data_IF_015547761467
#
_entry.id   IF_015547761467
#
_cell.length_a   1.000
_cell.length_b   1.000
_cell.length_c   1.000
_cell.angle_alpha   90.00
_cell.angle_beta   90.00
_cell.angle_gamma   90.00
#
_symmetry.space_group_name_H-M   'P 1'
#
loop_
_entity.id
_entity.type
_entity.pdbx_description
1 polymer ?
#
# COMPACT_ATOMS: atom_id res chain seq x y z
N UNK A 1 -3.72 -26.67 -43.17
CA UNK A 1 -4.78 -26.47 -44.20
C UNK A 1 -5.75 -26.01 -43.16
N UNK A 2 -5.81 -24.68 -42.44
CA UNK A 2 -7.60 -24.29 -41.34
C UNK A 2 -8.66 -24.73 -42.58
N UNK A 3 -9.63 -25.60 -42.09
CA UNK A 3 -10.78 -25.30 -43.36
C UNK A 3 -11.43 -24.30 -43.16
N UNK A 4 -12.31 -23.89 -44.46
CA UNK A 4 -12.66 -23.05 -45.08
C UNK A 4 -13.70 -22.54 -43.49
N UNK A 5 -14.48 -23.62 -43.10
CA UNK A 5 -15.28 -23.60 -41.80
C UNK A 5 -14.70 -22.69 -41.06
N UNK A 6 -13.39 -23.22 -40.01
CA UNK A 6 -12.93 -22.61 -38.93
C UNK A 6 -12.70 -21.08 -39.19
N UNK A 7 -11.79 -20.72 -40.85
CA UNK A 7 -11.98 -19.32 -41.15
C UNK A 7 -13.39 -18.49 -41.04
N UNK A 8 -14.54 -19.16 -41.68
CA UNK A 8 -16.06 -18.77 -41.37
C UNK A 8 -16.21 -18.30 -39.77
N UNK A 9 -15.90 -19.43 -38.92
CA UNK A 9 -16.23 -19.10 -37.48
C UNK A 9 -15.23 -18.58 -36.68
N UNK A 10 -14.32 -18.16 -37.07
CA UNK A 10 -12.90 -17.04 -37.00
C UNK A 10 -13.85 -15.41 -37.41
N UNK A 11 -14.19 -15.49 -38.26
CA UNK A 11 -14.51 -13.92 -38.88
C UNK A 11 -15.99 -13.39 -38.53
N UNK A 12 -16.65 -15.08 -38.02
CA UNK A 12 -17.90 -14.50 -37.34
C UNK A 12 -17.91 -13.80 -35.89
N UNK A 13 -16.85 -14.75 -35.09
CA UNK A 13 -16.67 -14.58 -33.59
C UNK A 13 -15.69 -12.91 -33.63
N UNK A 14 -14.72 -12.55 -34.61
CA UNK A 14 -14.44 -11.40 -34.48
C UNK A 14 -15.31 -9.95 -35.08
N UNK A 15 -16.69 -10.14 -36.00
CA UNK A 15 -17.51 -9.63 -36.07
C UNK A 15 -18.47 -9.09 -35.11
N UNK A 16 -18.58 -10.17 -34.11
CA UNK A 16 -19.76 -10.41 -33.30
C UNK A 16 -18.65 -9.74 -31.68
N UNK A 17 -17.16 -9.72 -31.46
CA UNK A 17 -16.77 -9.42 -30.73
C UNK A 17 -16.74 -7.73 -31.06
N UNK A 18 -16.31 -7.25 -32.07
CA UNK A 18 -15.93 -5.58 -32.58
C UNK A 18 -17.60 -5.21 -32.45
N UNK A 19 -18.83 -5.81 -32.51
CA UNK A 19 -20.14 -5.38 -32.43
C UNK A 19 -20.34 -5.23 -30.90
N UNK A 20 -19.76 -6.29 -29.85
CA UNK A 20 -20.07 -6.39 -28.23
C UNK A 20 -19.16 -5.05 -28.05
N UNK A 21 -18.13 -4.49 -28.67
CA UNK A 21 -16.99 -3.85 -28.22
C UNK A 21 -17.70 -2.45 -28.68
N UNK A 22 -18.06 -2.23 -30.04
CA UNK A 22 -18.80 -0.99 -30.20
C UNK A 22 -20.07 -0.65 -29.09
N UNK A 23 -20.56 -1.62 -29.23
CA UNK A 23 -22.31 -1.16 -28.25
C UNK A 23 -21.46 -0.53 -27.12
N UNK A 24 -20.21 -1.84 -26.38
CA UNK A 24 -20.20 -1.09 -25.16
C UNK A 24 -19.58 -0.09 -25.04
N UNK A 25 -18.68 0.96 -25.91
CA UNK A 25 -18.28 1.72 -26.29
C UNK A 25 -19.01 3.15 -26.59
N UNK A 26 -19.96 2.76 -26.86
CA UNK A 26 -21.38 3.41 -27.28
C UNK A 26 -21.95 3.57 -25.74
N UNK A 27 -22.45 2.39 -25.24
CA UNK A 27 -23.04 2.59 -24.15
C UNK A 27 -21.94 3.49 -22.91
N UNK A 28 -21.21 3.19 -23.00
CA UNK A 28 -19.93 3.67 -21.93
C UNK A 28 -20.29 5.18 -22.36
N UNK A 29 -20.34 5.79 -23.12
CA UNK A 29 -19.94 7.32 -24.12
C UNK A 29 -21.60 7.83 -23.45
N UNK A 30 -22.76 7.31 -24.25
CA UNK A 30 -24.05 8.14 -23.80
C UNK A 30 -24.17 7.84 -22.33
N UNK A 31 -24.02 6.81 -21.33
CA UNK A 31 -24.01 7.12 -19.61
C UNK A 31 -23.11 7.96 -19.29
N UNK A 32 -21.78 8.10 -19.79
CA UNK A 32 -20.63 9.14 -19.33
C UNK A 32 -21.33 10.66 -19.77
N UNK A 33 -22.33 11.13 -21.07
CA UNK A 33 -22.67 11.99 -21.24
C UNK A 33 -23.88 12.66 -20.83
N UNK A 34 -24.62 11.23 -20.45
CA UNK A 34 -26.01 11.28 -19.42
C UNK A 34 -25.94 11.68 -18.15
N UNK A 35 -24.89 11.31 -17.78
CA UNK A 35 -24.36 11.74 -16.39
C UNK A 35 -23.71 13.01 -16.33
N UNK A 36 -23.16 13.50 -17.02
CA UNK A 36 -22.09 14.52 -17.18
C UNK A 36 -23.29 15.24 -17.26
N UNK A 37 -24.03 15.26 -18.30
CA UNK A 37 -24.88 16.59 -18.36
C UNK A 37 -25.99 16.64 -17.17
N UNK A 38 -26.70 15.41 -16.26
CA UNK A 38 -27.24 15.58 -15.03
C UNK A 38 -26.49 16.40 -14.40
N UNK A 39 -25.42 15.99 -14.04
CA UNK A 39 -24.75 16.39 -13.14
C UNK A 39 -24.24 17.89 -13.51
N UNK A 40 -23.49 18.80 -14.11
CA UNK A 40 -23.37 19.99 -14.91
C UNK A 40 -24.55 20.72 -15.01
N UNK A 41 -26.09 20.37 -15.21
CA UNK A 41 -27.06 21.41 -15.37
C UNK A 41 -27.99 21.20 -13.75
N UNK A 42 -27.17 20.97 -13.34
CA UNK A 42 -27.84 20.62 -11.44
C UNK A 42 -27.63 22.32 -11.22
N UNK A 43 -29.04 22.98 -10.30
CA UNK A 43 -28.60 24.40 -9.81
C UNK A 43 -27.28 24.19 -8.86
N UNK A 44 -26.86 23.70 -8.10
CA UNK A 44 -25.61 23.34 -7.21
C UNK A 44 -24.37 23.66 -8.30
N UNK A 45 -24.03 23.07 -9.37
CA UNK A 45 -22.92 22.66 -9.81
C UNK A 45 -21.85 24.24 -9.94
N UNK A 46 -22.41 25.44 -10.33
CA UNK A 46 -21.20 26.67 -10.27
C UNK A 46 -21.14 26.37 -8.71
N UNK A 47 -21.42 26.41 -7.64
CA UNK A 47 -21.09 26.06 -6.16
C UNK A 47 -20.23 25.15 -6.10
N UNK A 48 -20.07 23.70 -6.74
CA UNK A 48 -19.12 22.83 -6.49
C UNK A 48 -17.80 23.28 -7.59
N UNK A 49 -17.77 23.59 -8.35
CA UNK A 49 -16.81 24.00 -9.43
C UNK A 49 -16.06 25.27 -8.42
N UNK A 50 -16.95 26.31 -7.98
CA UNK A 50 -16.19 27.57 -6.90
C UNK A 50 -15.21 26.73 -5.95
N UNK A 51 -16.26 25.94 -4.96
CA UNK A 51 -15.69 25.23 -3.55
C UNK A 51 -14.59 24.62 -4.17
N UNK A 52 -14.42 23.47 -4.95
CA UNK A 52 -14.06 22.17 -5.00
C UNK A 52 -12.71 22.19 -6.70
N UNK A 53 -13.29 23.19 -7.16
CA UNK A 53 -12.22 22.87 -8.55
C UNK A 53 -12.00 24.60 -9.07
N UNK A 54 -11.64 25.51 -7.63
CA UNK A 54 -11.49 26.86 -7.85
C UNK A 54 -9.56 26.56 -8.70
N UNK A 55 -9.71 27.40 -9.85
CA UNK A 55 -7.95 27.00 -10.26
C UNK A 55 -7.22 27.97 -9.70
N UNK A 56 -7.56 29.24 -8.93
CA UNK A 56 -6.85 30.15 -8.65
C UNK A 56 -6.59 29.46 -7.41
N UNK A 57 -7.78 28.95 -6.03
CA UNK A 57 -6.92 28.27 -4.85
C UNK A 57 -5.98 27.22 -5.14
N UNK A 58 -5.99 26.48 -6.43
CA UNK A 58 -5.30 25.15 -6.40
C UNK A 58 -4.11 25.58 -6.93
N UNK A 59 -3.81 26.99 -7.58
CA UNK A 59 -2.46 27.41 -7.82
C UNK A 59 -1.72 28.07 -6.58
N UNK A 60 -2.47 28.87 -5.58
CA UNK A 60 -1.90 29.25 -4.45
C UNK A 60 -1.33 28.23 -3.27
N UNK A 61 -2.43 27.13 -3.22
CA UNK A 61 -2.28 26.11 -2.34
C UNK A 61 -1.48 24.82 -2.80
N UNK A 62 -1.13 24.88 -3.82
CA UNK A 62 0.29 23.87 -4.64
C UNK A 62 1.32 24.32 -3.90
N UNK A 63 2.52 25.12 -3.49
CA UNK A 63 3.66 24.57 -3.04
C UNK A 63 3.57 24.61 -1.29
N UNK A 64 2.56 24.87 -1.10
CA UNK A 64 2.79 24.26 0.69
C UNK A 64 1.61 22.92 0.96
N UNK A 65 1.42 22.56 -0.59
CA UNK A 65 0.39 21.11 -0.39
C UNK A 65 1.58 20.12 -0.85
N UNK A 66 2.36 20.58 -1.68
CA UNK A 66 3.83 20.04 -2.06
C UNK A 66 5.05 19.86 -1.12
N UNK A 67 5.14 20.67 -0.59
CA UNK A 67 5.84 20.39 0.98
C UNK A 67 5.56 19.49 1.99
N UNK A 68 4.39 19.84 1.80
CA UNK A 68 3.80 19.10 3.11
C UNK A 68 3.97 17.38 2.40
N UNK A 69 3.57 17.01 0.98
CA UNK A 69 3.99 15.90 0.26
C UNK A 69 5.09 15.47 0.01
N UNK A 70 6.12 16.55 0.20
CA UNK A 70 7.84 15.80 0.51
C UNK A 70 7.82 15.37 2.16
N UNK A 71 7.18 16.06 2.62
CA UNK A 71 7.03 15.42 4.11
C UNK A 71 6.24 13.80 4.29
N UNK A 72 5.41 13.66 3.71
CA UNK A 72 4.72 12.22 3.50
C UNK A 72 5.85 11.60 2.90
N UNK A 73 6.31 12.02 1.82
CA UNK A 73 7.61 11.05 1.14
C UNK A 73 9.45 10.57 1.75
N UNK A 74 9.45 11.69 2.60
CA UNK A 74 10.05 11.52 3.66
C UNK A 74 10.05 10.32 4.56
N UNK A 75 8.90 10.45 5.57
CA UNK A 75 8.05 9.66 6.46
C UNK A 75 8.07 7.91 5.28
N UNK A 76 7.47 8.09 4.33
CA UNK A 76 6.86 6.66 3.61
C UNK A 76 8.36 5.89 3.32
N UNK A 77 9.59 6.40 3.15
CA UNK A 77 10.79 6.17 2.95
C UNK A 77 11.37 5.58 4.12
N UNK A 78 11.18 6.29 5.57
CA UNK A 78 11.72 5.80 6.56
C UNK A 78 10.77 4.98 7.38
N UNK A 79 9.19 4.96 7.39
CA UNK A 79 8.73 4.06 7.77
C UNK A 79 9.05 2.74 7.11
N UNK A 80 9.20 2.54 5.38
CA UNK A 80 9.32 1.45 4.89
C UNK A 80 10.92 0.51 5.33
N UNK A 81 11.99 1.56 5.06
CA UNK A 81 12.92 0.35 5.87
C UNK A 81 12.94 -0.11 7.43
N UNK A 82 12.11 0.63 8.12
CA UNK A 82 11.84 0.34 9.34
C UNK A 82 11.05 -0.74 9.20
N UNK A 83 9.78 -0.65 8.46
CA UNK A 83 9.20 -1.72 9.07
C UNK A 83 9.46 -3.09 8.19
N UNK A 84 10.35 -3.14 6.65
CA UNK A 84 11.07 -4.38 6.59
C UNK A 84 12.11 -4.92 7.24
N UNK A 85 12.82 -4.05 8.38
CA UNK A 85 13.85 -4.68 9.00
C UNK A 85 12.95 -5.17 10.23
N UNK A 86 12.06 -4.33 11.04
CA UNK A 86 11.58 -4.76 12.22
C UNK A 86 10.56 -6.13 11.96
N UNK A 87 10.27 -5.85 10.66
CA UNK A 87 8.70 -7.25 10.20
C UNK A 87 9.98 -8.30 10.21
N UNK A 88 10.83 -8.22 9.28
CA UNK A 88 12.01 -9.66 8.95
C UNK A 88 12.13 -9.94 10.48
N UNK A 89 12.89 -9.43 11.22
CA UNK A 89 13.25 -9.60 12.52
C UNK A 89 12.34 -10.10 13.82
N UNK A 90 10.75 -9.67 13.53
CA UNK A 90 9.86 -10.41 14.26
C UNK A 90 9.55 -11.56 13.40
N UNK A 91 9.51 -11.84 12.03
CA UNK A 91 9.22 -12.89 11.35
C UNK A 91 10.44 -13.86 11.64
N UNK A 92 11.74 -13.84 12.07
CA UNK A 92 12.69 -14.61 12.00
C UNK A 92 12.79 -15.06 13.79
N UNK A 93 12.37 -14.15 14.68
CA UNK A 93 12.16 -14.59 15.82
C UNK A 93 11.11 -15.83 16.13
N UNK A 94 9.86 -15.56 15.40
CA UNK A 94 8.93 -16.38 15.54
C UNK A 94 9.00 -17.96 14.96
N UNK A 95 10.11 -17.77 13.79
CA UNK A 95 10.50 -19.51 13.42
C UNK A 95 11.82 -19.95 14.32
N UNK A 96 12.16 -19.34 15.13
CA UNK A 96 12.95 -20.14 16.05
C UNK A 96 12.11 -21.20 16.60
N UNK A 97 13.35 -22.18 16.90
CA UNK A 97 12.80 -24.03 17.19
C UNK A 97 13.16 -24.20 18.43
N UNK A 98 13.07 -25.03 19.07
CA UNK A 98 12.88 -25.30 20.40
C UNK A 98 12.55 -25.12 21.54
N UNK A 99 12.36 -25.35 22.88
CA UNK A 99 11.60 -25.10 24.27
C UNK A 99 12.61 -23.54 24.49
N UNK A 100 13.59 -23.70 24.60
CA UNK A 100 14.35 -22.52 25.42
C UNK A 100 14.03 -21.18 24.62
N UNK A 101 13.50 -21.23 23.60
CA UNK A 101 13.35 -19.69 22.50
C UNK A 101 11.81 -19.88 22.45
N UNK A 102 10.69 -20.61 23.51
CA UNK A 102 9.68 -20.28 23.60
C UNK A 102 9.30 -18.75 24.05
N UNK A 103 9.66 -18.29 25.31
CA UNK A 103 9.48 -17.05 25.17
C UNK A 103 9.41 -15.88 24.40
N UNK A 104 10.86 -15.64 23.62
CA UNK A 104 11.07 -14.79 22.66
C UNK A 104 9.59 -15.39 21.32
N UNK A 105 9.43 -16.52 21.14
CA UNK A 105 8.22 -16.59 20.01
C UNK A 105 6.80 -16.41 20.52
N UNK A 106 6.71 -16.60 21.98
CA UNK A 106 5.44 -15.67 22.83
C UNK A 106 5.72 -14.11 22.43
N UNK A 107 6.38 -13.26 22.82
CA UNK A 107 6.37 -11.97 22.79
C UNK A 107 6.08 -11.43 21.45
N UNK A 108 7.26 -12.25 20.46
CA UNK A 108 6.74 -11.94 18.66
C UNK A 108 5.65 -12.36 18.68
N UNK A 109 4.84 -13.35 18.93
CA UNK A 109 3.37 -13.65 18.22
C UNK A 109 2.74 -12.54 19.53
N UNK A 110 2.28 -12.52 20.06
CA UNK A 110 1.66 -11.25 21.23
C UNK A 110 1.74 -10.17 20.51
N UNK A 111 3.24 -9.50 19.78
CA UNK A 111 3.21 -8.32 19.26
C UNK A 111 2.83 -8.17 18.23
N UNK A 112 2.56 -9.42 17.23
CA UNK A 112 1.83 -9.18 16.02
C UNK A 112 0.36 -9.32 16.66
N UNK A 113 -0.25 -10.22 17.38
CA UNK A 113 -1.46 -10.01 17.54
C UNK A 113 -2.18 -8.97 18.04
N UNK A 114 -1.29 -8.02 18.95
CA UNK A 114 -1.57 -6.63 19.71
C UNK A 114 -1.68 -5.62 18.13
N UNK A 115 -0.85 -5.56 17.29
CA UNK A 115 -0.54 -4.21 16.26
C UNK A 115 -1.37 -4.39 15.37
N UNK A 116 -1.56 -5.67 14.96
CA UNK A 116 -2.53 -6.30 14.03
C UNK A 116 -4.12 -6.43 14.29
N UNK A 117 -4.56 -6.22 15.39
CA UNK A 117 -5.60 -6.05 16.07
C UNK A 117 -6.27 -4.64 16.54
N UNK A 118 -4.95 -3.86 16.53
CA UNK A 118 -5.42 -2.17 16.87
C UNK A 118 -5.58 -1.27 15.73
N UNK A 119 -6.47 -0.39 15.19
CA UNK A 119 -6.84 0.33 14.17
C UNK A 119 -5.22 1.62 14.61
N UNK A 120 -5.12 1.54 13.14
CA UNK A 120 -3.59 2.76 13.01
C UNK A 120 -4.13 3.70 13.74
N UNK A 121 -5.33 4.23 13.45
CA UNK A 121 -5.70 5.62 14.03
C UNK A 121 -5.51 6.06 15.24
N UNK A 122 -5.95 4.78 16.29
CA UNK A 122 -5.99 4.66 17.38
C UNK A 122 -4.99 4.58 18.14
N UNK A 123 -4.12 4.35 17.22
CA UNK A 123 -2.56 3.90 17.89
C UNK A 123 -1.82 5.28 17.10
N UNK A 124 -2.08 5.68 16.46
CA UNK A 124 -1.27 6.96 16.05
C UNK A 124 -1.62 7.92 17.22
N UNK A 125 -3.02 8.26 18.37
CA UNK A 125 -3.41 8.85 19.23
C UNK A 125 -2.55 8.54 20.23
N UNK A 126 -2.85 7.01 20.80
CA UNK A 126 -1.62 6.68 21.70
C UNK A 126 -0.35 6.66 21.67
N UNK A 127 0.27 7.16 20.75
CA UNK A 127 1.81 6.84 20.39
C UNK A 127 2.11 8.15 20.61
N UNK A 128 1.28 8.82 19.39
CA UNK A 128 1.61 10.79 19.14
C UNK A 128 1.05 11.87 20.11
N UNK A 129 0.20 11.28 21.28
CA UNK A 129 -0.20 12.11 22.24
C UNK A 129 0.50 11.16 23.43
N UNK A 130 -0.09 10.55 23.70
CA UNK A 130 0.10 9.43 25.14
C UNK A 130 1.64 9.51 25.18
N UNK A 131 2.63 9.57 24.32
CA UNK A 131 4.04 9.34 25.13
C UNK A 131 4.49 10.95 24.97
N UNK A 132 4.02 11.87 24.48
CA UNK A 132 4.90 13.80 25.00
C UNK A 132 4.07 13.58 25.94
N UNK A 133 2.85 12.98 26.69
CA UNK A 133 2.06 13.11 28.14
C UNK A 133 2.71 12.61 29.04
N UNK A 134 3.67 11.50 28.93
CA UNK A 134 4.18 11.26 29.72
C UNK A 134 5.69 11.95 29.94
N UNK A 135 5.82 13.00 29.32
CA UNK A 135 7.30 13.51 29.97
C UNK A 135 8.00 13.49 30.12
N UNK A 136 8.74 11.59 29.33
CA UNK A 136 10.13 11.39 29.39
C UNK A 136 11.27 11.79 28.85
N UNK A 137 12.06 12.42 29.65
CA UNK A 137 13.31 12.93 29.43
C UNK A 137 13.91 11.65 28.21
N UNK A 138 14.55 12.34 27.51
CA UNK A 138 15.47 11.70 26.18
C UNK A 138 14.40 10.88 25.29
N UNK A 139 13.27 11.04 25.23
CA UNK A 139 12.27 10.61 24.34
C UNK A 139 11.91 11.92 23.12
N UNK A 140 11.41 11.43 22.21
CA UNK A 140 11.02 12.54 20.61
C UNK A 140 9.90 12.74 21.17
N UNK A 141 9.31 13.98 21.10
CA UNK A 141 7.91 14.30 21.12
C UNK A 141 7.78 15.43 19.29
N UNK A 142 8.38 15.20 18.46
CA UNK A 142 8.24 15.58 17.29
C UNK A 142 7.18 14.79 16.84
N UNK A 143 5.91 15.08 16.11
CA UNK A 143 4.94 14.38 15.52
C UNK A 143 5.19 13.36 14.41
N UNK A 144 5.96 13.83 13.80
CA UNK A 144 6.31 13.07 12.21
C UNK A 144 7.19 12.30 12.79
N UNK A 145 8.26 12.20 13.78
CA UNK A 145 9.14 11.55 14.14
C UNK A 145 7.79 10.24 15.07
N UNK A 146 6.93 10.39 15.85
CA UNK A 146 6.08 9.80 17.22
C UNK A 146 5.13 8.83 15.57
N UNK A 147 4.70 9.72 14.89
CA UNK A 147 3.56 8.99 13.61
C UNK A 147 4.73 8.34 12.76
N UNK A 148 5.67 8.10 12.36
CA UNK A 148 6.53 7.72 11.70
C UNK A 148 6.93 6.07 12.64
N UNK A 149 7.20 6.69 13.53
CA UNK A 149 7.54 4.91 14.89
C UNK A 149 6.00 4.31 14.70
N UNK A 150 4.90 4.92 15.19
CA UNK A 150 3.64 4.43 14.87
C UNK A 150 3.22 3.15 13.94
N UNK A 151 3.84 4.12 12.63
CA UNK A 151 3.51 3.70 11.35
C UNK A 151 4.68 1.88 11.06
N UNK A 152 5.40 2.55 11.84
CA UNK A 152 6.44 1.22 11.64
C UNK A 152 6.22 -0.06 12.94
N UNK A 153 5.75 0.54 13.86
CA UNK A 153 5.13 -1.17 14.70
C UNK A 153 4.11 -1.32 13.83
N UNK A 154 3.01 -0.68 13.54
CA UNK A 154 1.82 -1.27 13.62
C UNK A 154 2.11 -2.35 11.59
N UNK A 155 2.70 -1.28 10.93
CA UNK A 155 3.04 -2.22 9.72
C UNK A 155 3.97 -3.00 9.86
N UNK A 156 4.99 -3.48 10.56
CA UNK A 156 5.88 -3.96 10.87
C UNK A 156 4.98 -5.93 11.61
N UNK A 157 4.63 -5.53 12.18
CA UNK A 157 3.55 -6.55 12.19
C UNK A 157 2.90 -7.11 11.68
N UNK A 158 2.27 -6.83 10.15
CA UNK A 158 1.92 -7.42 8.87
C UNK A 158 2.34 -8.16 8.08
N UNK A 159 4.03 -7.40 7.54
CA UNK A 159 4.81 -7.61 7.33
C UNK A 159 5.57 -9.01 7.50
N UNK A 160 5.68 -9.00 9.14
CA UNK A 160 6.47 -10.02 9.64
C UNK A 160 5.47 -11.54 8.98
N UNK A 161 3.89 -11.13 9.59
CA UNK A 161 2.78 -12.21 8.84
C UNK A 161 3.54 -13.01 7.48
N UNK A 162 3.50 -11.90 7.01
CA UNK A 162 3.63 -11.82 5.16
C UNK A 162 5.24 -12.62 5.07
N UNK A 163 6.31 -12.26 5.79
CA UNK A 163 7.36 -12.86 5.49
C UNK A 163 7.43 -14.58 6.14
N UNK A 164 6.49 -14.66 7.24
CA UNK A 164 6.55 -16.13 7.85
C UNK A 164 5.66 -16.88 7.00
N UNK A 165 4.07 -16.42 6.21
CA UNK A 165 3.44 -16.98 5.31
C UNK A 165 4.19 -17.75 4.08
N UNK A 166 4.99 -16.65 3.95
CA UNK A 166 5.99 -16.98 2.84
C UNK A 166 6.84 -18.00 2.89
N UNK A 167 7.58 -17.93 3.84
CA UNK A 167 8.38 -19.23 4.28
C UNK A 167 7.74 -20.52 4.27
N UNK A 168 6.56 -20.47 5.08
CA UNK A 168 5.90 -21.60 5.59
C UNK A 168 5.09 -22.12 4.02
N UNK A 169 4.63 -21.14 2.72
CA UNK A 169 4.35 -21.94 1.73
C UNK A 169 5.34 -22.41 0.33
N UNK A 170 6.58 -23.04 1.39
CA UNK A 170 7.13 -23.68 0.80
C UNK A 170 6.78 -25.16 0.80
N UNK A 171 6.81 -26.01 -0.23
CA UNK A 171 5.79 -27.25 -0.05
C UNK A 171 7.54 -27.60 0.64
N UNK A 172 6.62 -29.08 1.62
CA UNK A 172 7.39 -29.42 2.46
C UNK A 172 8.37 -30.83 2.00
N UNK A 173 8.22 -30.97 0.63
CA UNK A 173 8.68 -32.02 -0.18
C UNK A 173 10.38 -31.03 -0.63
N UNK A 174 10.20 -30.14 -0.80
CA UNK A 174 11.23 -29.43 -1.06
C UNK A 174 12.32 -29.01 0.19
N UNK A 175 11.74 -28.79 0.76
CA UNK A 175 12.64 -28.96 2.83
C UNK A 175 13.48 -30.58 2.46
N UNK A 176 12.87 -31.55 2.40
CA UNK A 176 13.14 -33.27 2.17
C UNK A 176 13.79 -33.52 1.47
N UNK A 177 13.48 -33.25 -0.02
CA UNK A 177 14.33 -33.56 -1.29
C UNK A 177 15.94 -32.85 -0.46
N UNK A 178 16.11 -31.63 0.12
CA UNK A 178 17.37 -30.92 0.06
C UNK A 178 18.03 -31.80 1.25
N UNK A 179 16.99 -32.04 2.38
CA UNK A 179 17.92 -32.65 3.39
C UNK A 179 18.37 -33.96 2.22
N UNK A 180 17.76 -34.75 1.56
CA UNK A 180 17.83 -36.48 0.94
C UNK A 180 19.03 -35.74 0.22
N UNK A 181 19.91 -34.39 -0.37
CA UNK A 181 20.84 -34.34 -1.01
C UNK A 181 21.79 -34.16 -0.01
N UNK A 182 21.69 -34.31 1.31
CA UNK A 182 22.68 -33.62 2.43
C UNK A 182 22.65 -32.42 2.59
N UNK A 183 22.19 -31.85 2.46
CA UNK A 183 22.36 -30.26 2.42
C UNK A 183 21.82 -30.02 4.28
N UNK A 184 23.05 -29.25 4.76
CA UNK A 184 22.02 -28.67 6.36
C UNK A 184 21.31 -27.95 6.35
N UNK A 185 20.53 -27.75 7.67
CA UNK A 185 18.93 -27.22 8.01
C UNK A 185 19.39 -25.57 7.13
N UNK A 186 20.89 -24.97 7.31
CA UNK A 186 21.12 -23.96 6.83
C UNK A 186 21.24 -23.00 5.64
N UNK A 187 21.64 -24.53 5.06
CA UNK A 187 22.06 -24.70 3.31
C UNK A 187 20.96 -24.78 2.81
N UNK A 188 19.74 -25.75 3.53
CA UNK A 188 18.50 -25.68 2.50
C UNK A 188 17.58 -24.40 2.65
N UNK A 189 17.92 -23.58 3.77
CA UNK A 189 17.12 -22.61 4.09
C UNK A 189 17.70 -21.40 2.84
N UNK A 190 18.76 -21.50 2.89
CA UNK A 190 19.79 -20.62 1.77
C UNK A 190 19.66 -20.23 0.70
N UNK A 191 19.82 -22.02 0.41
CA UNK A 191 19.87 -22.32 -1.19
C UNK A 191 18.18 -22.57 -2.33
N UNK A 192 17.46 -23.13 -0.85
CA UNK A 192 16.01 -23.49 -1.62
C UNK A 192 14.76 -23.06 -1.44
N UNK A 193 15.02 -22.84 0.20
CA UNK A 193 13.64 -22.11 0.82
C UNK A 193 13.44 -21.08 0.38
N UNK A 194 14.72 -19.89 1.00
CA UNK A 194 14.47 -18.21 0.82
C UNK A 194 14.50 -17.70 -1.14
N UNK A 195 14.94 -18.49 -1.42
CA UNK A 195 14.75 -17.99 -2.83
C UNK A 195 13.58 -17.98 -3.28
N UNK A 196 13.02 -19.13 -2.95
CA UNK A 196 11.38 -19.56 -3.02
C UNK A 196 10.04 -18.22 -2.45
N UNK A 197 10.74 -18.22 -1.08
CA UNK A 197 10.27 -17.75 -0.25
C UNK A 197 10.28 -15.43 -0.68
N UNK A 198 11.18 -15.65 -1.03
CA UNK A 198 11.18 -13.95 -1.40
C UNK A 198 10.17 -13.47 -2.75
N UNK A 199 10.47 -14.59 -3.80
CA UNK A 199 9.41 -14.31 -4.71
C UNK A 199 7.55 -14.65 -4.14
N UNK A 200 7.81 -15.16 -3.45
CA UNK A 200 6.39 -15.43 -3.05
C UNK A 200 6.07 -13.87 -2.24
N UNK A 201 6.92 -13.48 -1.19
CA UNK A 201 6.23 -12.20 0.02
C UNK A 201 6.15 -10.82 -0.67
N UNK A 202 7.24 -11.10 -2.09
CA UNK A 202 7.40 -10.02 -3.05
C UNK A 202 5.42 -8.92 -3.47
N UNK A 203 5.01 -9.79 -4.29
CA UNK A 203 3.30 -9.71 -3.89
C UNK A 203 2.84 -8.89 -3.37
N UNK A 204 2.97 -9.53 -1.99
CA UNK A 204 1.64 -8.83 -0.67
C UNK A 204 3.01 -7.53 -0.49
N UNK A 205 4.22 -7.67 0.00
CA UNK A 205 4.81 -6.87 0.10
C UNK A 205 4.33 -5.29 -0.76
N UNK A 206 4.84 -5.40 -1.55
CA UNK A 206 4.32 -4.36 -2.74
C UNK A 206 3.01 -3.62 -2.68
N UNK A 207 1.54 -4.81 -1.78
CA UNK A 207 0.55 -4.00 -1.87
C UNK A 207 0.86 -3.56 -0.29
N UNK A 208 1.37 -3.71 0.65
CA UNK A 208 1.54 -3.25 1.42
C UNK A 208 2.10 -1.82 1.65
N UNK A 209 3.10 -1.77 0.77
CA UNK A 209 3.69 -0.71 0.61
C UNK A 209 2.78 0.62 -0.34
N UNK A 210 1.69 -0.24 -1.15
CA UNK A 210 0.73 0.81 -1.87
C UNK A 210 -0.24 1.60 -0.51
N UNK A 211 -0.52 0.91 -0.12
CA UNK A 211 -1.20 0.73 1.50
C UNK A 211 -0.67 1.89 2.02
N UNK A 212 0.83 1.48 2.37
CA UNK A 212 1.31 2.57 3.82
C UNK A 212 1.86 4.23 2.96
N UNK A 213 1.86 4.02 1.82
CA UNK A 213 2.03 5.18 0.75
C UNK A 213 0.84 6.18 0.81
N UNK A 214 -0.73 5.88 1.14
CA UNK A 214 -1.64 6.60 1.81
C UNK A 214 -1.89 6.46 2.80
N UNK A 215 -1.78 5.33 3.95
CA UNK A 215 -1.16 5.80 5.33
C UNK A 215 -0.78 6.93 5.79
N UNK A 216 0.41 7.31 5.32
CA UNK A 216 1.27 8.38 5.65
C UNK A 216 0.68 9.76 5.91
N UNK A 217 -0.31 9.46 5.42
CA UNK A 217 -1.38 10.67 5.57
C UNK A 217 -1.99 10.91 6.51
N UNK A 218 -2.19 10.24 7.35
CA UNK A 218 -2.72 9.72 8.77
C UNK A 218 -2.11 10.55 9.87
N UNK A 219 -0.72 10.82 9.97
CA UNK A 219 0.30 11.76 10.55
C UNK A 219 -0.26 12.90 10.83
N UNK A 220 -1.33 13.78 9.63
CA UNK A 220 -1.63 15.01 10.06
C UNK A 220 -2.94 15.39 11.12
N UNK A 221 -3.44 13.90 11.44
CA UNK A 221 -3.75 14.00 12.64
C UNK A 221 -3.41 14.42 14.09
N UNK A 222 -1.90 14.52 14.45
CA UNK A 222 -1.03 15.05 14.86
C UNK A 222 -0.59 15.83 14.99
N UNK A 223 -1.11 16.83 13.85
CA UNK A 223 -0.56 17.88 13.61
C UNK A 223 1.01 17.93 12.70
N UNK A 224 1.34 16.82 12.51
CA UNK A 224 2.43 17.04 11.29
C UNK A 224 1.69 17.66 10.05
N UNK A 225 2.82 18.56 9.81
CA UNK A 225 2.08 19.85 8.66
C UNK A 225 2.37 18.62 7.50
N UNK A 226 2.22 17.79 7.12
CA UNK A 226 1.68 16.62 5.93
C UNK A 226 1.20 17.62 4.70
N UNK A 227 1.06 16.84 3.42
CA UNK A 227 -0.25 17.54 2.06
C UNK A 227 -1.46 17.50 2.74
N UNK A 228 -2.45 16.57 3.92
CA UNK A 228 -3.80 16.62 4.33
C UNK A 228 -3.06 18.10 5.29
N UNK A 229 -2.87 18.09 5.89
CA UNK A 229 -2.73 19.11 7.30
C UNK A 229 -2.46 20.57 6.07
N UNK A 230 -1.59 20.67 5.32
CA UNK A 230 -1.58 21.65 4.53
C UNK A 230 -2.47 22.32 3.75
N UNK A 231 -3.30 21.23 2.88
CA UNK A 231 -4.68 21.26 2.80
C UNK A 231 -5.27 21.66 3.21
N UNK A 232 -5.63 21.15 4.60
CA UNK A 232 -6.24 21.13 5.48
C UNK A 232 -6.38 23.40 6.10
N UNK A 233 -5.45 23.73 6.29
CA UNK A 233 -4.80 24.79 7.00
C UNK A 233 -5.42 25.56 5.49
N UNK A 234 -4.86 25.52 4.08
CA UNK A 234 -5.48 26.80 3.41
C UNK A 234 -7.09 26.64 3.06
N UNK A 235 -7.55 25.21 3.43
CA UNK A 235 -9.17 25.47 3.40
C UNK A 235 -9.77 26.11 3.99
N UNK A 236 -9.16 25.65 5.63
CA UNK A 236 -9.26 26.91 6.70
C UNK A 236 -9.34 28.11 5.93
N UNK A 237 -8.19 28.46 5.41
CA UNK A 237 -7.89 29.90 5.36
C UNK A 237 -9.26 30.69 4.14
N UNK A 238 -9.51 30.02 3.31
CA UNK A 238 -9.98 30.08 1.98
C UNK A 238 -11.51 29.83 1.81
N UNK A 239 -11.99 29.02 3.09
CA UNK A 239 -13.19 28.30 3.31
C UNK A 239 -13.38 27.79 1.77
N UNK A 240 -12.58 27.37 1.12
CA UNK A 240 -12.50 26.29 -0.59
C UNK A 240 -12.23 25.15 -0.03
N UNK A 241 -12.60 24.00 -0.56
CA UNK A 241 -11.98 22.81 -1.06
C UNK A 241 -11.09 22.11 -2.01
N UNK A 242 -10.90 23.14 -2.57
CA UNK A 242 -10.18 22.98 -3.76
C UNK A 242 -8.65 22.53 -3.17
N UNK A 243 -7.90 22.91 -2.10
CA UNK A 243 -6.48 22.28 -1.46
C UNK A 243 -6.55 20.74 -1.02
N UNK A 244 -7.88 20.26 -1.02
CA UNK A 244 -7.90 18.86 -0.57
C UNK A 244 -7.95 17.65 -1.79
N UNK A 245 -8.58 18.74 -2.65
CA UNK A 245 -8.66 18.31 -4.18
C UNK A 245 -7.09 17.82 -4.70
N UNK A 246 -6.35 18.82 -4.82
CA UNK A 246 -4.99 19.33 -5.06
C UNK A 246 -3.89 17.92 -4.42
N UNK A 247 -4.55 18.25 -2.90
CA UNK A 247 -3.48 16.82 -2.42
C UNK A 247 -4.12 15.67 -2.64
N UNK A 248 -5.29 15.44 -3.17
CA UNK A 248 -5.94 13.94 -3.21
C UNK A 248 -5.18 13.84 -4.80
N UNK A 249 -5.44 14.34 -5.76
CA UNK A 249 -4.55 14.69 -7.24
C UNK A 249 -3.11 13.96 -6.87
N UNK A 250 -2.39 15.05 -6.18
CA UNK A 250 -1.10 14.69 -6.03
C UNK A 250 -0.76 13.21 -5.67
N UNK A 251 -1.59 12.66 -3.87
CA UNK A 251 -1.60 11.57 -4.08
C UNK A 251 -1.75 10.46 -4.95
N UNK A 252 -2.66 10.62 -5.46
CA UNK A 252 -3.11 9.67 -6.68
C UNK A 252 -1.81 9.50 -8.16
N UNK A 253 -1.40 11.04 -8.32
CA UNK A 253 -0.29 10.61 -8.72
C UNK A 253 1.41 10.19 -8.73
N UNK A 254 0.76 10.29 -7.12
CA UNK A 254 2.30 9.15 -6.74
C UNK A 254 1.95 7.61 -6.75
N UNK A 255 0.58 7.27 -6.00
CA UNK A 255 0.09 5.75 -6.61
C UNK A 255 0.01 4.88 -7.27
N UNK A 256 -0.79 5.63 -8.59
CA UNK A 256 -0.75 5.23 -9.96
C UNK A 256 0.33 4.40 -10.56
N UNK A 257 1.87 5.26 -10.24
CA UNK A 257 3.03 4.41 -10.71
C UNK A 257 3.51 3.35 -10.08
N UNK A 258 3.20 3.71 -8.68
CA UNK A 258 4.17 2.59 -7.61
C UNK A 258 2.77 1.23 -7.66
N UNK A 259 1.95 1.67 -8.01
CA UNK A 259 0.63 0.17 -7.90
C UNK A 259 1.14 -0.32 -9.51
N UNK A 260 1.15 0.77 -10.31
CA UNK A 260 1.62 -0.43 -11.80
C UNK A 260 2.99 -0.88 -11.60
N UNK A 261 4.34 -0.36 -10.64
CA UNK A 261 4.95 -1.46 -10.67
C UNK A 261 4.81 -2.62 -10.15
N UNK A 262 3.95 -2.22 -8.66
CA UNK A 262 3.55 -3.44 -7.73
C UNK A 262 2.87 -4.67 -8.26
N UNK A 263 2.38 -4.23 -9.64
CA UNK A 263 1.24 -5.37 -10.64
C UNK A 263 2.37 -5.65 -11.56
N UNK A 264 3.13 -5.22 -11.98
CA UNK A 264 3.79 -5.44 -13.05
C UNK A 264 4.99 -6.93 -12.22
N UNK A 265 5.27 -6.60 -11.57
CA UNK A 265 6.67 -7.00 -10.62
C UNK A 265 5.65 -8.32 -10.39
N UNK A 266 4.51 -8.49 -9.19
CA UNK A 266 3.68 -9.41 -8.95
C UNK A 266 3.66 -10.29 -10.59
N UNK A 267 2.73 -9.91 -11.32
CA UNK A 267 2.63 -10.43 -12.54
C UNK A 267 3.64 -11.58 -13.03
N UNK A 268 5.27 -10.46 -12.84
CA UNK A 268 6.34 -11.14 -13.39
C UNK A 268 6.79 -12.55 -12.74
N UNK A 269 6.46 -12.45 -11.45
CA UNK A 269 6.67 -12.92 -10.11
C UNK A 269 5.97 -14.88 -10.49
N UNK A 270 4.36 -14.29 -10.76
CA UNK A 270 3.45 -15.48 -11.13
C UNK A 270 3.88 -16.21 -12.57
N UNK A 271 4.26 -15.39 -13.56
CA UNK A 271 4.68 -16.10 -14.94
C UNK A 271 6.11 -16.91 -14.52
N UNK A 272 7.03 -16.89 -13.88
CA UNK A 272 8.32 -17.37 -13.06
C UNK A 272 7.77 -18.71 -12.88
N UNK A 273 6.97 -19.01 -11.87
CA UNK A 273 6.09 -19.91 -11.45
C UNK A 273 5.26 -20.68 -12.57
N UNK A 274 4.42 -20.37 -13.50
CA UNK A 274 4.23 -21.49 -14.19
C UNK A 274 4.80 -21.93 -15.37
N UNK A 275 6.32 -21.41 -15.66
CA UNK A 275 7.17 -21.86 -16.60
C UNK A 275 8.37 -22.72 -16.00
N UNK A 276 8.17 -22.58 -14.83
CA UNK A 276 9.08 -23.75 -14.06
C UNK A 276 8.15 -25.03 -13.43
#
# INVERSE_FOLDING_TARGET
>A
MTSALAQERLAYRRSRARRSTAVAVVSTLVFAVAVGYGITHTPGWPRVQETFFSPTVAWSSLPSVLEGLWLNVRVLVVAEIGILILGLAIASLRTLRGPVFFPLRALATGYVDLFRGVPLLIALYLIGFGVPALRLQGVPTDVAVLGTATLILIYSAYVAEVFRAGIESVHPSQRAAARSLGLSHRQSMRLVILPQAVRRVLPPLLNDFVALQKDVGLISVLGAVDAIRAAQIEAARTFNFTPYVVAGLLFVLLAIPTGRIADAAAARATRRREGA
#
